data_IF_620902233855
#
_entry.id   IF_620902233855
#
_cell.length_a   1.000
_cell.length_b   1.000
_cell.length_c   1.000
_cell.angle_alpha   90.00
_cell.angle_beta   90.00
_cell.angle_gamma   90.00
#
_symmetry.space_group_name_H-M   'P 1'
#
loop_
_entity.id
_entity.type
_entity.pdbx_description
1 polymer ?
#
# COMPACT_ATOMS: atom_id res chain seq x y z
N UNK A 1 -47.24 31.76 -16.18
CA UNK A 1 -46.57 31.59 -14.96
C UNK A 1 -47.73 30.11 -14.15
N UNK A 2 -46.79 29.06 -14.56
CA UNK A 2 -46.70 27.54 -14.14
C UNK A 2 -46.03 26.81 -14.70
N UNK A 3 -44.84 26.64 -14.10
CA UNK A 3 -43.85 25.61 -14.02
C UNK A 3 -42.80 25.77 -13.14
N UNK A 4 -43.65 25.33 -11.31
CA UNK A 4 -43.03 25.35 -10.50
C UNK A 4 -43.35 23.95 -9.61
N UNK A 5 -44.04 23.24 -9.66
CA UNK A 5 -44.71 22.13 -9.43
C UNK A 5 -44.59 20.77 -9.72
N UNK A 6 -43.41 20.74 -10.89
CA UNK A 6 -43.37 19.13 -11.86
C UNK A 6 -42.35 18.70 -10.93
N UNK A 7 -41.58 18.60 -9.87
CA UNK A 7 -40.65 18.00 -9.12
C UNK A 7 -40.81 17.53 -7.54
N UNK A 8 -42.26 17.96 -6.90
CA UNK A 8 -42.02 16.94 -6.21
C UNK A 8 -42.17 15.58 -5.80
N UNK A 9 -41.75 15.09 -4.97
CA UNK A 9 -41.42 13.65 -4.62
C UNK A 9 -42.79 13.29 -4.77
N UNK A 10 -43.23 11.73 -5.03
CA UNK A 10 -44.40 11.32 -4.76
C UNK A 10 -45.26 11.06 -3.67
N UNK A 11 -43.98 11.39 -2.62
CA UNK A 11 -44.33 10.56 -1.42
C UNK A 11 -43.44 11.82 -0.49
N UNK A 12 -44.23 13.01 0.01
CA UNK A 12 -42.97 13.73 0.46
C UNK A 12 -42.74 13.22 1.90
N UNK A 13 -44.07 12.50 2.59
CA UNK A 13 -43.84 12.34 3.91
C UNK A 13 -43.11 11.05 3.95
N UNK A 14 -42.89 10.35 3.65
CA UNK A 14 -41.97 9.12 3.11
C UNK A 14 -40.68 10.03 3.26
N UNK A 15 -40.44 10.17 2.38
CA UNK A 15 -39.00 10.98 2.17
C UNK A 15 -38.79 11.99 3.70
N UNK A 16 -39.37 12.35 4.16
CA UNK A 16 -39.36 12.92 5.66
C UNK A 16 -39.24 11.71 6.17
N UNK A 17 -39.83 10.89 6.34
CA UNK A 17 -39.59 9.79 7.65
C UNK A 17 -38.63 9.17 7.42
N UNK A 18 -38.05 8.76 6.25
CA UNK A 18 -36.19 8.22 5.27
C UNK A 18 -35.83 9.10 5.88
N UNK A 19 -35.77 10.45 5.49
CA UNK A 19 -34.36 11.32 6.01
C UNK A 19 -34.45 11.47 7.72
N UNK A 20 -35.70 11.85 7.72
CA UNK A 20 -35.25 11.73 9.65
C UNK A 20 -35.00 10.31 10.37
N UNK A 21 -35.61 9.33 9.69
CA UNK A 21 -34.39 8.04 10.11
C UNK A 21 -33.18 7.85 9.98
N UNK A 22 -32.65 7.86 8.72
CA UNK A 22 -31.45 8.22 8.22
C UNK A 22 -30.22 8.99 9.08
N UNK A 23 -31.28 9.97 9.28
CA UNK A 23 -30.51 11.14 10.61
C UNK A 23 -30.29 10.81 11.64
N UNK A 24 -31.87 9.57 12.45
CA UNK A 24 -31.25 9.21 13.49
C UNK A 24 -29.93 7.81 13.46
N UNK A 25 -30.16 6.84 12.50
CA UNK A 25 -29.21 5.93 12.38
C UNK A 25 -27.86 6.47 12.69
N UNK A 26 -27.47 7.44 11.80
CA UNK A 26 -26.11 7.69 11.71
C UNK A 26 -25.47 8.73 12.59
N UNK A 27 -26.15 9.43 13.58
CA UNK A 27 -26.12 10.37 14.63
C UNK A 27 -25.78 9.33 15.95
N UNK A 28 -27.04 8.33 15.99
CA UNK A 28 -27.05 7.62 17.21
C UNK A 28 -26.73 5.82 16.97
N UNK A 29 -26.19 5.74 15.68
CA UNK A 29 -25.66 4.22 15.74
C UNK A 29 -24.96 4.45 14.79
N UNK A 30 -23.98 5.34 14.31
CA UNK A 30 -23.00 5.48 13.66
C UNK A 30 -22.22 3.92 13.56
N UNK A 31 -21.85 2.89 12.54
CA UNK A 31 -21.41 2.01 12.71
C UNK A 31 -19.72 2.00 12.68
N UNK A 32 -18.86 1.33 12.59
CA UNK A 32 -17.75 1.49 13.28
C UNK A 32 -16.98 1.20 11.74
N UNK A 33 -15.53 1.61 10.74
CA UNK A 33 -15.05 1.72 9.76
C UNK A 33 -14.36 0.24 9.58
N UNK A 34 -14.26 0.08 8.37
CA UNK A 34 -13.42 -1.20 8.13
C UNK A 34 -12.57 -1.09 7.04
N UNK A 35 -11.75 -2.06 7.29
CA UNK A 35 -10.18 -1.40 6.87
C UNK A 35 -9.85 -3.14 6.43
N UNK A 36 -9.09 -2.67 5.38
CA UNK A 36 -8.61 -4.45 4.34
C UNK A 36 -7.55 -3.32 3.74
N UNK A 37 -6.17 -4.14 4.22
CA UNK A 37 -4.93 -3.43 2.97
C UNK A 37 -4.78 -4.46 1.83
N UNK A 38 -4.46 -3.76 0.99
CA UNK A 38 -4.21 -3.99 -0.34
C UNK A 38 -3.34 -3.54 -1.24
N UNK A 39 -2.57 -4.37 -2.08
CA UNK A 39 -1.29 -3.89 -3.15
C UNK A 39 -0.03 -3.61 -2.39
N UNK A 40 -0.18 -4.02 -1.56
CA UNK A 40 1.68 -3.94 -1.44
C UNK A 40 2.68 -4.03 -2.43
N UNK A 41 3.10 -3.07 -2.59
CA UNK A 41 4.36 -2.58 -3.51
C UNK A 41 5.71 -2.60 -3.25
N UNK A 42 6.57 -3.17 -3.47
CA UNK A 42 7.97 -2.81 -3.59
C UNK A 42 8.53 -1.90 -4.65
N UNK A 43 8.41 -0.80 -3.70
CA UNK A 43 9.26 0.17 -4.75
C UNK A 43 10.74 0.13 -5.25
N UNK A 44 11.03 1.19 -6.49
CA UNK A 44 13.02 0.38 -6.82
C UNK A 44 13.69 1.02 -5.57
N UNK A 45 13.68 1.57 -4.71
CA UNK A 45 14.29 2.05 -3.85
C UNK A 45 14.22 1.24 -2.49
N UNK A 46 13.22 0.23 -2.56
CA UNK A 46 13.22 -1.01 -0.96
C UNK A 46 12.67 -0.53 -0.13
N UNK A 47 11.46 0.57 -0.64
CA UNK A 47 10.19 0.60 0.42
C UNK A 47 9.22 0.22 -0.44
N UNK A 48 8.03 0.08 0.71
CA UNK A 48 6.97 -0.41 0.27
C UNK A 48 5.65 0.34 0.66
N UNK A 49 4.90 0.47 -0.54
CA UNK A 49 4.05 1.00 -0.44
C UNK A 49 2.60 0.65 -0.25
N UNK A 50 1.64 0.64 0.30
CA UNK A 50 -0.12 0.20 -0.01
C UNK A 50 -1.01 0.85 0.12
N UNK A 51 -2.19 0.79 0.82
CA UNK A 51 -3.04 1.56 1.15
C UNK A 51 -4.05 0.63 2.01
N UNK A 52 -4.52 1.79 2.85
CA UNK A 52 -5.58 0.21 3.95
C UNK A 52 -6.82 -0.14 3.82
N UNK A 53 -7.26 1.22 2.81
CA UNK A 53 -8.51 0.74 1.62
C UNK A 53 -9.59 0.91 2.74
N UNK A 54 -9.54 1.69 3.85
CA UNK A 54 -10.69 1.97 4.72
C UNK A 54 -11.67 2.82 4.18
N UNK A 55 -12.95 2.05 4.73
CA UNK A 55 -14.44 2.67 3.72
C UNK A 55 -15.12 2.65 5.71
N UNK A 56 -16.10 3.47 5.72
CA UNK A 56 -17.17 4.10 6.58
C UNK A 56 -18.39 3.33 5.96
N UNK A 57 -19.39 2.84 6.41
CA UNK A 57 -20.84 2.47 6.09
C UNK A 57 -21.81 4.22 5.59
N UNK A 58 -21.36 4.96 6.97
CA UNK A 58 -22.30 6.08 6.67
C UNK A 58 -21.60 7.66 5.70
N UNK A 59 -20.17 7.62 4.91
CA UNK A 59 -19.51 8.10 4.76
C UNK A 59 -18.74 9.21 5.18
N UNK A 60 -18.34 8.76 5.95
CA UNK A 60 -17.98 10.00 7.32
C UNK A 60 -16.13 9.85 7.41
N UNK A 61 -15.36 11.33 7.30
CA UNK A 61 -14.38 11.02 6.92
C UNK A 61 -13.24 9.96 8.21
N UNK A 62 -12.41 9.30 7.87
CA UNK A 62 -11.47 8.79 8.12
C UNK A 62 -10.62 9.72 8.95
N UNK A 63 -9.91 8.87 9.75
CA UNK A 63 -8.97 9.21 10.41
C UNK A 63 -7.82 8.02 10.74
N UNK A 64 -6.25 8.30 10.66
CA UNK A 64 -5.54 7.21 10.57
C UNK A 64 -4.43 7.67 11.56
N UNK A 65 -4.47 6.43 12.79
CA UNK A 65 -3.11 6.73 13.51
C UNK A 65 -2.21 5.37 13.73
N UNK A 66 -1.06 5.52 13.77
CA UNK A 66 -0.33 3.84 13.75
C UNK A 66 -0.42 4.44 15.29
N UNK A 67 -0.78 2.80 15.50
CA UNK A 67 -0.86 2.48 17.41
C UNK A 67 0.22 1.81 18.05
N UNK A 68 1.34 1.12 16.97
CA UNK A 68 1.88 -0.37 17.02
C UNK A 68 2.58 -0.01 15.92
N UNK A 69 4.09 0.80 16.45
CA UNK A 69 4.98 0.51 15.49
C UNK A 69 5.59 -0.51 14.58
N UNK A 70 6.02 -0.87 14.08
CA UNK A 70 6.76 -1.76 13.10
C UNK A 70 8.12 -1.84 14.14
N UNK A 71 8.35 -3.20 13.92
CA UNK A 71 9.61 -3.41 14.64
C UNK A 71 11.36 -3.18 13.88
N UNK A 72 11.37 -3.24 12.69
CA UNK A 72 12.01 -3.21 11.58
C UNK A 72 11.90 -2.01 10.76
N UNK A 73 11.46 -0.80 11.31
CA UNK A 73 11.65 0.13 9.77
C UNK A 73 10.54 1.79 10.77
N UNK A 74 10.42 2.01 9.64
CA UNK A 74 9.69 3.02 10.03
C UNK A 74 8.63 3.31 9.02
N UNK A 75 7.09 3.60 9.58
CA UNK A 75 6.07 3.78 9.15
C UNK A 75 5.28 5.05 8.84
N UNK A 76 4.94 5.53 7.70
CA UNK A 76 4.23 6.88 7.24
C UNK A 76 2.99 6.07 7.02
N UNK A 77 1.43 7.14 7.49
CA UNK A 77 0.37 6.98 6.90
C UNK A 77 -0.24 8.09 6.56
N UNK A 78 -1.04 8.38 5.69
CA UNK A 78 -1.20 9.84 5.03
C UNK A 78 -2.67 9.69 5.23
N UNK A 79 -3.26 10.73 5.34
CA UNK A 79 -4.92 11.32 5.46
C UNK A 79 -5.81 10.32 4.76
N UNK A 80 -5.61 9.87 3.37
CA UNK A 80 -6.00 8.81 2.56
C UNK A 80 -5.74 7.42 3.09
N UNK A 81 -5.00 7.15 4.05
CA UNK A 81 -4.93 5.76 4.01
C UNK A 81 -3.57 5.09 3.60
N UNK A 82 -3.32 5.98 2.64
CA UNK A 82 -2.11 5.24 1.52
C UNK A 82 -0.45 5.31 2.80
N UNK A 83 -0.51 4.23 2.64
CA UNK A 83 1.06 3.82 3.74
C UNK A 83 2.44 3.91 3.17
N UNK A 84 3.77 4.00 3.29
CA UNK A 84 5.12 3.87 2.96
C UNK A 84 5.88 3.37 4.33
N UNK A 85 6.33 2.18 4.34
CA UNK A 85 7.02 1.53 5.26
C UNK A 85 8.34 1.72 4.74
N UNK A 86 9.20 2.49 5.22
CA UNK A 86 10.69 2.21 4.60
C UNK A 86 11.19 1.18 6.02
N UNK A 87 11.84 -0.13 5.85
CA UNK A 87 12.55 -1.01 6.17
C UNK A 87 14.04 -0.50 6.52
N UNK A 88 14.47 -1.10 8.22
CA UNK A 88 15.57 -1.19 8.69
C UNK A 88 16.32 -2.36 9.04
N UNK A 89 17.10 -3.05 8.91
CA UNK A 89 17.16 -4.37 9.18
C UNK A 89 17.36 -3.93 10.75
N UNK A 90 17.62 -4.97 11.27
CA UNK A 90 18.19 -4.98 12.64
C UNK A 90 19.98 -5.11 13.02
N UNK A 91 20.28 -5.41 11.99
CA UNK A 91 21.78 -5.03 11.77
C UNK A 91 22.66 -4.08 11.37
N UNK A 92 21.61 -3.03 11.41
CA UNK A 92 22.31 -1.29 10.55
C UNK A 92 22.64 -0.71 11.69
N UNK A 93 24.02 -0.06 11.27
CA UNK A 93 24.95 0.63 12.78
C UNK A 93 23.72 1.69 12.66
N UNK A 94 23.93 2.20 13.85
CA UNK A 94 23.93 3.67 14.26
C UNK A 94 24.55 4.70 13.79
N UNK A 95 24.53 5.63 13.02
CA UNK A 95 25.31 7.34 12.43
C UNK A 95 25.22 7.21 11.16
N UNK A 96 26.04 8.15 10.51
CA UNK A 96 26.09 8.46 9.58
C UNK A 96 27.15 6.99 8.74
N UNK A 97 26.06 6.82 7.71
CA UNK A 97 26.36 5.27 7.14
C UNK A 97 25.64 4.43 6.48
N UNK A 98 24.15 4.87 6.85
CA UNK A 98 23.04 4.68 6.22
C UNK A 98 22.82 2.92 6.37
N UNK A 99 21.29 2.74 6.03
CA UNK A 99 21.51 1.47 5.83
C UNK A 99 20.94 0.63 4.45
N UNK A 100 21.88 -0.09 4.15
CA UNK A 100 20.95 -0.79 2.98
C UNK A 100 19.41 -1.10 3.19
N UNK A 101 18.47 -0.06 1.74
CA UNK A 101 17.11 -0.37 1.49
C UNK A 101 17.45 -1.59 0.90
N UNK A 102 17.55 -2.56 1.02
CA UNK A 102 17.70 -3.49 0.27
C UNK A 102 16.17 -4.47 0.27
N UNK A 103 15.89 -4.64 -1.04
CA UNK A 103 14.63 -5.68 -0.70
C UNK A 103 14.62 -7.13 0.63
N UNK A 104 14.12 -6.80 1.57
CA UNK A 104 13.89 -7.65 2.68
C UNK A 104 13.82 -9.04 2.60
N UNK A 105 14.72 -9.69 2.27
CA UNK A 105 14.45 -11.08 2.22
C UNK A 105 14.41 -11.79 3.52
N UNK A 106 13.63 -12.14 3.84
CA UNK A 106 13.47 -12.73 5.10
C UNK A 106 12.71 -12.05 6.25
N UNK A 107 12.73 -10.96 6.04
CA UNK A 107 12.17 -9.81 7.63
C UNK A 107 10.84 -10.15 7.54
N UNK A 108 10.49 -10.35 8.96
CA UNK A 108 8.90 -10.41 9.39
C UNK A 108 8.66 -9.32 9.99
N UNK A 109 7.93 -8.60 9.77
CA UNK A 109 7.53 -7.08 10.28
C UNK A 109 5.75 -6.83 10.19
N UNK A 110 5.32 -6.34 11.01
CA UNK A 110 4.67 -5.91 11.32
C UNK A 110 3.87 -4.16 12.03
N UNK A 111 2.83 -3.37 11.60
CA UNK A 111 2.39 -2.28 12.33
C UNK A 111 0.99 -2.44 12.53
N UNK A 112 0.51 -1.59 13.48
CA UNK A 112 -0.76 -1.76 13.37
C UNK A 112 -1.45 -0.20 13.62
N UNK A 113 -2.50 -0.34 12.73
CA UNK A 113 -3.44 1.35 12.18
C UNK A 113 -4.78 1.28 12.60
N UNK A 114 -5.01 2.13 13.45
CA UNK A 114 -6.24 2.69 14.27
C UNK A 114 -7.00 3.48 13.29
N UNK A 115 -8.20 3.35 12.57
CA UNK A 115 -8.98 3.39 11.85
C UNK A 115 -10.01 4.12 12.58
N UNK A 116 -10.58 5.30 12.81
CA UNK A 116 -11.87 6.30 12.99
C UNK A 116 -12.53 7.27 12.72
N UNK A 117 -13.79 7.40 12.56
CA UNK A 117 -14.78 7.97 11.94
C UNK A 117 -15.44 9.25 12.88
N UNK A 118 -15.56 9.06 14.60
CA UNK A 118 -15.54 10.37 15.26
C UNK A 118 -16.94 10.34 15.44
N UNK A 119 -17.56 8.77 14.75
CA UNK A 119 -18.75 8.62 14.74
C UNK A 119 -19.37 8.33 16.29
N UNK A 120 -20.57 8.59 16.77
CA UNK A 120 -21.50 8.25 18.25
C UNK A 120 -21.96 6.74 17.55
N UNK A 121 -22.26 6.00 18.47
CA UNK A 121 -22.72 4.43 18.84
C UNK A 121 -22.99 4.78 20.45
N UNK A 122 -24.85 5.06 20.32
CA UNK A 122 -25.65 4.66 21.47
C UNK A 122 -25.80 3.34 22.50
N UNK A 123 -25.19 2.52 21.74
CA UNK A 123 -24.77 1.24 21.95
C UNK A 123 -23.59 0.56 22.57
N UNK A 124 -22.82 1.68 22.52
CA UNK A 124 -21.67 1.88 22.49
C UNK A 124 -20.75 2.76 22.82
N UNK A 125 -21.37 3.58 24.21
CA UNK A 125 -21.10 5.22 24.28
C UNK A 125 -19.45 5.61 24.51
N UNK A 126 -18.80 4.06 24.92
CA UNK A 126 -17.28 4.85 25.58
C UNK A 126 -15.87 3.98 25.01
N UNK A 127 -16.57 3.77 23.71
CA UNK A 127 -15.61 2.79 23.14
C UNK A 127 -14.96 3.82 22.55
N UNK A 128 -13.40 3.60 22.28
CA UNK A 128 -12.22 4.76 21.28
C UNK A 128 -12.87 4.81 19.91
N UNK A 129 -14.04 3.60 19.36
CA UNK A 129 -14.67 4.07 18.07
C UNK A 129 -13.46 3.73 17.00
N UNK A 130 -12.76 2.94 16.68
CA UNK A 130 -11.49 2.82 16.19
C UNK A 130 -11.57 1.40 15.81
N UNK A 131 -11.24 0.72 14.48
CA UNK A 131 -10.90 -0.17 13.80
C UNK A 131 -9.58 -0.45 13.84
N UNK A 132 -8.53 -1.75 14.48
CA UNK A 132 -7.47 -1.63 14.04
C UNK A 132 -7.02 -2.77 13.01
N UNK A 133 -6.28 -2.27 12.20
CA UNK A 133 -5.67 -3.12 11.65
C UNK A 133 -4.05 -3.40 11.72
N UNK A 134 -3.65 -5.12 11.31
CA UNK A 134 -2.53 -5.34 11.24
C UNK A 134 -2.11 -5.25 9.65
N UNK A 135 -1.26 -4.30 9.79
CA UNK A 135 -0.51 -4.72 7.96
C UNK A 135 1.16 -5.70 8.24
N UNK A 136 0.87 -6.93 7.78
CA UNK A 136 2.04 -7.95 7.29
C UNK A 136 3.16 -7.31 6.99
N UNK A 137 4.25 -6.58 7.06
CA UNK A 137 5.46 -6.85 5.80
C UNK A 137 5.79 -8.05 5.81
N UNK A 138 5.77 -8.89 4.64
CA UNK A 138 6.33 -10.42 4.42
C UNK A 138 7.35 -9.92 3.31
N UNK A 139 8.40 -10.41 3.18
CA UNK A 139 9.21 -10.91 1.83
C UNK A 139 8.19 -11.13 0.55
N UNK A 140 7.75 -10.91 -0.08
CA UNK A 140 7.31 -10.79 -1.39
C UNK A 140 8.49 -11.81 -2.06
N UNK A 141 8.19 -13.18 -1.90
CA UNK A 141 9.43 -14.09 -2.71
C UNK A 141 9.72 -13.51 -4.22
N UNK A 142 10.61 -13.25 -4.47
CA UNK A 142 11.27 -12.50 -6.14
C UNK A 142 10.37 -13.62 -6.92
N UNK A 143 9.24 -13.00 -7.50
CA UNK A 143 8.77 -13.84 -8.78
C UNK A 143 9.94 -14.25 -9.32
N UNK A 144 10.07 -15.30 -9.81
CA UNK A 144 11.36 -16.06 -9.83
C UNK A 144 11.72 -15.54 -11.33
N UNK A 145 12.38 -14.68 -11.63
CA UNK A 145 12.83 -14.12 -12.90
C UNK A 145 12.82 -14.88 -13.91
N UNK A 146 11.64 -14.01 -14.84
CA UNK A 146 10.84 -15.27 -15.99
C UNK A 146 12.39 -15.72 -16.34
N UNK A 147 12.40 -16.67 -16.13
CA UNK A 147 13.65 -17.45 -17.41
C UNK A 147 13.69 -17.20 -18.59
N UNK A 148 14.14 -16.08 -18.77
CA UNK A 148 14.08 -15.66 -20.07
C UNK A 148 15.02 -17.03 -20.42
N UNK A 149 14.05 -17.42 -21.95
CA UNK A 149 15.04 -18.30 -22.86
C UNK A 149 16.07 -18.05 -22.73
N UNK A 150 17.58 -19.03 -22.77
CA UNK A 150 18.99 -18.38 -23.08
C UNK A 150 18.53 -18.25 -24.77
N UNK A 151 19.04 -17.31 -25.17
CA UNK A 151 18.70 -16.66 -26.51
C UNK A 151 19.73 -18.12 -26.79
N UNK A 152 18.89 -19.08 -27.70
CA UNK A 152 19.44 -20.64 -28.06
C UNK A 152 20.50 -20.58 -28.86
N UNK A 153 21.55 -21.44 -29.52
CA UNK A 153 23.29 -21.03 -29.25
C UNK A 153 22.79 -20.27 -30.83
N UNK A 154 23.07 -19.24 -30.92
CA UNK A 154 23.46 -18.53 -32.58
C UNK A 154 24.67 -19.43 -33.37
N UNK A 155 24.02 -20.51 -33.83
CA UNK A 155 25.16 -20.80 -34.92
C UNK A 155 25.80 -19.74 -35.41
N UNK A 156 27.38 -19.62 -35.02
CA UNK A 156 28.48 -18.94 -35.88
C UNK A 156 28.91 -19.68 -37.11
N UNK A 157 29.01 -19.24 -38.33
CA UNK A 157 29.55 -19.99 -39.34
C UNK A 157 30.93 -20.13 -38.63
N UNK A 158 30.89 -21.55 -39.20
CA UNK A 158 32.12 -21.98 -38.48
C UNK A 158 33.75 -21.24 -39.00
N UNK A 159 34.41 -20.56 -37.72
CA UNK A 159 35.72 -20.21 -37.73
C UNK A 159 36.04 -18.95 -36.81
N UNK A 160 35.26 -18.18 -35.87
CA UNK A 160 35.44 -17.86 -34.86
C UNK A 160 35.82 -18.25 -33.44
N UNK A 161 36.80 -17.58 -33.08
CA UNK A 161 37.67 -18.20 -32.00
C UNK A 161 36.81 -17.43 -30.77
N UNK A 162 36.79 -17.99 -29.75
CA UNK A 162 36.20 -17.49 -28.14
C UNK A 162 37.43 -16.55 -27.92
N UNK A 163 37.10 -15.13 -27.72
CA UNK A 163 38.13 -14.13 -27.06
C UNK A 163 37.43 -14.06 -25.53
N UNK A 164 37.88 -14.33 -24.36
CA UNK A 164 37.92 -13.94 -22.69
C UNK A 164 36.96 -12.25 -22.68
N UNK A 165 36.32 -12.03 -22.85
CA UNK A 165 35.99 -10.12 -22.56
C UNK A 165 34.68 -9.62 -23.05
N UNK A 166 34.82 -9.87 -24.43
CA UNK A 166 33.82 -8.96 -25.68
C UNK A 166 32.21 -9.57 -25.17
N UNK A 167 31.41 -8.82 -25.01
CA UNK A 167 30.41 -8.67 -25.12
C UNK A 167 29.60 -8.54 -25.97
N UNK A 168 28.57 -9.12 -26.32
CA UNK A 168 28.54 -8.94 -28.22
C UNK A 168 27.34 -8.03 -28.69
N UNK A 169 27.04 -6.69 -27.73
CA UNK A 169 25.95 -5.78 -27.94
C UNK A 169 26.79 -4.13 -28.35
N UNK A 170 28.26 -4.51 -28.63
CA UNK A 170 28.72 -3.44 -28.75
C UNK A 170 29.61 -3.80 -30.90
N UNK A 171 29.66 -2.78 -31.93
CA UNK A 171 30.39 -3.46 -32.84
C UNK A 171 31.53 -3.13 -32.70
N UNK A 172 32.41 -2.82 -31.56
CA UNK A 172 33.93 -2.59 -31.54
C UNK A 172 34.54 -2.74 -30.04
N UNK A 173 35.30 -3.98 -30.30
CA UNK A 173 36.05 -3.91 -28.88
C UNK A 173 37.78 -3.66 -29.14
N UNK A 174 37.73 -2.93 -28.51
CA UNK A 174 39.13 -1.36 -27.88
C UNK A 174 39.91 -2.32 -27.55
N UNK A 175 41.06 -3.27 -27.84
CA UNK A 175 41.89 -4.16 -27.46
C UNK A 175 43.16 -3.06 -26.35
N UNK A 176 42.75 -2.68 -25.17
CA UNK A 176 44.08 -2.03 -24.07
C UNK A 176 45.48 -3.03 -23.98
N UNK A 177 46.07 -2.58 -24.91
CA UNK A 177 47.68 -2.96 -24.82
C UNK A 177 48.16 -2.56 -23.33
N UNK A 178 48.69 -3.35 -22.49
CA UNK A 178 49.10 -2.38 -21.30
C UNK A 178 50.26 -2.89 -21.98
N UNK A 179 51.69 -1.66 -21.79
CA UNK A 179 52.97 -1.96 -21.80
C UNK A 179 53.86 -3.65 -20.81
#
# INVERSE_FOLDING_TARGET
MSRLLSSMPANPISELLSGALLLLRRTLFNQLPSAAPTDLQELVNGDLEGNLNATDPEGDPLAYQVVEAPQYGTVTVDANGAFLYAPRPPDCPPGPGGCPKNPVSGLNDSFTVAVSDGGFNLLDPFSDRATEVTVRVQPTLPETPEVFPSPGPVLHPLGATYIPGCVPTKETCEVGVRT
#
